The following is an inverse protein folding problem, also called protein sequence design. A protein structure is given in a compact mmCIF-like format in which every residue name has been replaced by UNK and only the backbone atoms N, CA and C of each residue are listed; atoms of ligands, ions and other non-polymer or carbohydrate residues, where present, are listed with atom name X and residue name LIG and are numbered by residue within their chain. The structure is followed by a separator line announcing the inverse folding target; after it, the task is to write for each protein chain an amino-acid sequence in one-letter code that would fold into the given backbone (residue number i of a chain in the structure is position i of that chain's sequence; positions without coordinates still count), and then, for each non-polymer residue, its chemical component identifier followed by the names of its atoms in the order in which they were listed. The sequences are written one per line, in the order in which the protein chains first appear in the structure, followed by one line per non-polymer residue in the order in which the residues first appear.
data_IF_340820676006
#
_entry.id   IF_340820676006
#
_cell.length_a   1.000
_cell.length_b   1.000
_cell.length_c   1.000
_cell.angle_alpha   90.00
_cell.angle_beta   90.00
_cell.angle_gamma   90.00
#
_symmetry.space_group_name_H-M   'P 1'
#
loop_
_entity.id
_entity.type
_entity.pdbx_description
1 polymer ?
#
# COMPACT_ATOMS: atom_id res chain seq x y z
N UNK A 1 -36.39 -16.17 13.63
CA UNK A 1 -36.82 -16.48 14.65
C UNK A 1 -38.57 -15.65 14.32
N UNK A 2 -39.24 -16.19 14.88
CA UNK A 2 -41.12 -15.47 14.73
C UNK A 2 -41.62 -15.53 16.13
N UNK A 3 -41.87 -14.45 16.70
CA UNK A 3 -42.37 -13.70 17.90
C UNK A 3 -41.12 -14.19 18.82
N UNK A 4 -39.43 -13.86 19.03
CA UNK A 4 -39.23 -13.94 19.56
C UNK A 4 -38.86 -15.91 19.76
N UNK A 5 -39.39 -16.89 19.79
CA UNK A 5 -38.87 -17.63 19.46
C UNK A 5 -38.32 -18.57 18.11
N UNK A 6 -37.32 -18.86 18.48
CA UNK A 6 -36.50 -19.41 17.23
C UNK A 6 -37.64 -20.79 16.22
N UNK A 7 -37.57 -20.58 15.18
CA UNK A 7 -38.83 -21.62 14.78
C UNK A 7 -38.01 -23.23 14.51
N UNK A 8 -38.39 -24.34 14.34
CA UNK A 8 -37.88 -25.51 14.26
C UNK A 8 -37.78 -26.14 15.88
N UNK A 9 -37.70 -25.64 16.68
CA UNK A 9 -36.82 -25.44 18.22
C UNK A 9 -35.33 -25.00 17.59
N UNK A 10 -35.07 -24.52 16.93
CA UNK A 10 -33.48 -24.00 16.77
C UNK A 10 -33.36 -23.09 18.08
N UNK A 11 -32.05 -23.94 18.15
CA UNK A 11 -30.90 -22.68 18.85
C UNK A 11 -29.71 -22.35 18.30
N UNK A 12 -29.47 -21.16 18.20
CA UNK A 12 -28.35 -20.51 17.00
C UNK A 12 -27.07 -20.74 18.10
N UNK A 13 -26.99 -20.95 18.93
CA UNK A 13 -25.90 -20.81 20.20
C UNK A 13 -25.40 -22.72 19.90
N UNK A 14 -26.16 -23.42 19.52
CA UNK A 14 -25.87 -25.03 19.61
C UNK A 14 -24.57 -25.09 18.43
N UNK A 15 -23.90 -24.75 17.87
CA UNK A 15 -22.13 -24.51 17.36
C UNK A 15 -22.11 -25.70 16.42
N UNK A 16 -21.91 -26.89 16.59
CA UNK A 16 -21.69 -27.82 15.35
C UNK A 16 -22.98 -28.58 15.10
N UNK A 17 -23.57 -28.90 16.45
CA UNK A 17 -24.68 -29.55 16.43
C UNK A 17 -26.18 -28.94 15.74
N UNK A 18 -26.20 -28.06 15.45
CA UNK A 18 -26.95 -26.75 14.15
C UNK A 18 -28.43 -27.15 14.82
N UNK A 19 -29.00 -27.45 15.74
CA UNK A 19 -30.05 -27.43 16.41
C UNK A 19 -31.08 -27.16 15.88
N UNK A 20 -31.86 -27.66 15.19
CA UNK A 20 -33.51 -26.58 14.39
C UNK A 20 -32.60 -26.25 13.27
N UNK A 21 -31.46 -26.38 12.66
CA UNK A 21 -31.55 -26.01 11.52
C UNK A 21 -32.29 -26.72 10.17
N UNK A 22 -32.79 -25.64 9.43
CA UNK A 22 -33.53 -25.92 8.40
C UNK A 22 -32.79 -26.72 7.21
N UNK A 23 -31.72 -26.51 7.00
CA UNK A 23 -30.80 -27.34 6.16
C UNK A 23 -29.75 -27.15 6.94
N UNK A 24 -28.79 -28.71 6.31
CA UNK A 24 -27.43 -28.98 6.80
C UNK A 24 -26.23 -28.92 6.09
N UNK A 25 -26.76 -28.53 5.15
CA UNK A 25 -25.89 -28.17 3.92
C UNK A 25 -25.96 -26.69 3.38
N UNK A 26 -24.84 -26.03 4.36
CA UNK A 26 -24.60 -24.84 3.69
C UNK A 26 -23.57 -24.48 2.68
N UNK A 27 -24.26 -24.51 1.38
CA UNK A 27 -23.27 -24.72 0.26
C UNK A 27 -21.62 -23.63 0.65
N UNK A 28 -20.87 -24.45 0.78
CA UNK A 28 -19.19 -23.64 0.69
C UNK A 28 -18.94 -23.34 -0.32
N UNK A 29 -19.24 -22.33 -0.53
CA UNK A 29 -18.90 -21.82 -1.63
C UNK A 29 -17.02 -21.62 -1.74
N UNK A 30 -16.43 -22.13 -2.35
CA UNK A 30 -14.61 -22.67 -2.75
C UNK A 30 -14.19 -21.60 -2.23
N UNK A 31 -14.94 -20.36 -2.53
CA UNK A 31 -14.13 -18.58 -1.97
C UNK A 31 -13.73 -18.31 -0.78
N UNK A 32 -14.84 -19.21 0.58
CA UNK A 32 -14.65 -19.23 2.08
C UNK A 32 -15.76 -18.69 2.32
N UNK A 33 -16.54 -17.75 1.55
CA UNK A 33 -17.29 -15.85 1.63
C UNK A 33 -18.73 -17.00 2.09
N UNK A 34 -19.37 -15.91 2.84
CA UNK A 34 -20.65 -17.05 3.24
C UNK A 34 -21.73 -15.54 2.96
N UNK A 35 -22.83 -15.88 2.25
CA UNK A 35 -23.99 -14.75 1.85
C UNK A 35 -25.02 -15.28 2.33
N UNK A 36 -25.53 -14.26 2.54
CA UNK A 36 -27.40 -14.43 3.10
C UNK A 36 -28.65 -14.78 1.89
N UNK A 37 -28.36 -16.03 1.85
CA UNK A 37 -29.83 -15.79 0.87
C UNK A 37 -31.15 -16.29 1.11
N UNK A 38 -32.05 -15.03 0.79
CA UNK A 38 -33.50 -15.63 1.21
C UNK A 38 -34.18 -15.97 0.30
N UNK A 39 -35.14 -17.14 0.00
CA UNK A 39 -36.02 -17.23 -0.68
C UNK A 39 -37.57 -17.43 -0.23
N UNK A 40 -38.62 -16.32 -0.59
CA UNK A 40 -40.37 -16.49 -0.67
C UNK A 40 -40.84 -17.44 -1.62
N UNK A 41 -41.46 -18.23 -1.16
CA UNK A 41 -42.29 -19.29 -1.87
C UNK A 41 -43.75 -19.21 -1.86
N UNK A 42 -43.99 -18.51 -2.24
CA UNK A 42 -45.62 -18.49 -1.86
C UNK A 42 -46.70 -19.13 -3.69
N UNK A 43 -47.03 -19.52 -3.83
CA UNK A 43 -47.90 -20.29 -5.20
C UNK A 43 -48.73 -19.53 -5.65
N UNK A 44 -49.38 -18.18 -5.01
CA UNK A 44 -50.33 -17.55 -5.78
C UNK A 44 -50.30 -15.96 -5.43
N UNK A 45 -49.35 -15.71 -4.34
CA UNK A 45 -48.87 -14.34 -3.73
C UNK A 45 -48.21 -13.99 -3.79
N UNK A 46 -47.75 -12.57 -4.10
CA UNK A 46 -46.18 -11.75 -3.78
C UNK A 46 -45.47 -11.78 -2.15
N UNK A 47 -44.88 -13.23 -2.03
CA UNK A 47 -43.74 -12.92 -0.95
C UNK A 47 -42.97 -11.79 -0.58
N UNK A 48 -42.83 -11.14 0.19
CA UNK A 48 -41.46 -10.19 0.41
C UNK A 48 -40.82 -10.82 1.42
N UNK A 49 -39.54 -10.33 1.32
CA UNK A 49 -38.83 -10.76 2.12
C UNK A 49 -37.91 -9.44 2.35
N UNK A 50 -38.23 -9.30 4.14
CA UNK A 50 -37.89 -8.57 4.96
C UNK A 50 -36.59 -8.55 5.86
N UNK A 51 -35.54 -8.05 5.40
CA UNK A 51 -34.24 -8.15 5.90
C UNK A 51 -34.41 -6.90 6.75
N UNK A 52 -33.66 -6.72 7.91
CA UNK A 52 -33.32 -6.29 9.09
C UNK A 52 -31.56 -6.18 9.45
N UNK A 53 -30.76 -6.13 9.20
CA UNK A 53 -29.57 -5.98 9.72
C UNK A 53 -28.77 -4.86 10.96
N UNK A 54 -30.36 -4.17 11.00
CA UNK A 54 -30.02 -3.79 12.02
C UNK A 54 -29.96 -1.98 11.78
N UNK A 55 -30.46 -1.71 10.31
CA UNK A 55 -30.66 -0.37 9.46
C UNK A 55 -31.97 0.12 10.42
N UNK A 56 -32.75 -0.70 11.21
CA UNK A 56 -34.07 -0.59 11.87
C UNK A 56 -34.00 -1.01 13.12
N UNK A 57 -34.44 0.00 14.06
CA UNK A 57 -34.40 -1.15 15.72
C UNK A 57 -35.59 -2.43 15.42
N UNK A 58 -34.55 -3.53 16.11
CA UNK A 58 -35.62 -4.56 16.23
C UNK A 58 -36.79 -4.63 16.86
N UNK A 59 -37.57 -5.50 16.89
CA UNK A 59 -38.96 -5.47 17.13
C UNK A 59 -38.79 -6.25 18.40
N UNK A 60 -37.83 -7.66 18.51
CA UNK A 60 -37.21 -8.22 19.41
C UNK A 60 -35.71 -8.21 20.01
N UNK A 61 -35.64 -8.61 21.38
CA UNK A 61 -34.29 -8.28 21.12
C UNK A 61 -33.58 -9.36 20.65
N UNK A 62 -31.86 -9.04 20.63
CA UNK A 62 -31.38 -10.14 20.13
C UNK A 62 -30.83 -11.04 21.33
N UNK A 63 -30.85 -12.32 20.45
CA UNK A 63 -30.03 -13.12 21.51
C UNK A 63 -28.92 -13.60 22.22
N UNK A 64 -28.22 -13.27 23.58
CA UNK A 64 -27.21 -12.95 24.07
C UNK A 64 -26.41 -13.55 23.42
N UNK A 65 -24.87 -12.81 23.56
CA UNK A 65 -24.24 -12.85 22.26
C UNK A 65 -24.70 -12.26 20.56
N UNK A 66 -25.47 -12.21 20.39
CA UNK A 66 -25.53 -11.92 19.32
C UNK A 66 -26.17 -10.13 19.14
N UNK A 67 -25.07 -9.80 18.08
CA UNK A 67 -25.67 -8.03 17.77
C UNK A 67 -25.82 -7.62 15.86
N UNK A 68 -26.70 -6.26 16.06
CA UNK A 68 -27.47 -6.19 14.79
C UNK A 68 -25.65 -5.74 14.15
N UNK A 69 -25.49 -6.56 12.52
CA UNK A 69 -24.71 -6.03 11.65
C UNK A 69 -25.02 -4.86 11.10
N UNK A 70 -23.80 -4.23 11.85
CA UNK A 70 -23.82 -2.77 11.48
C UNK A 70 -21.73 -2.45 12.29
N UNK A 71 -21.74 -1.64 11.23
CA UNK A 71 -20.02 -0.58 11.18
C UNK A 71 -19.78 -0.46 13.11
N UNK A 72 -20.36 -0.36 13.66
CA UNK A 72 -20.75 -0.25 15.34
C UNK A 72 -20.11 -1.42 15.65
N UNK A 73 -20.30 -2.02 15.69
CA UNK A 73 -20.22 -3.85 15.75
C UNK A 73 -19.08 -4.29 15.35
N UNK A 74 -18.53 -3.83 14.37
CA UNK A 74 -17.54 -4.38 13.46
C UNK A 74 -15.96 -3.59 14.99
N UNK A 75 -14.80 -4.50 14.58
CA UNK A 75 -13.81 -4.17 15.03
C UNK A 75 -13.13 -3.06 14.88
N UNK A 76 -12.47 -1.75 15.04
CA UNK A 76 -12.03 -0.66 14.91
C UNK A 76 -11.32 -0.91 13.52
N UNK A 77 -10.92 -0.39 12.68
CA UNK A 77 -9.86 -0.24 11.23
C UNK A 77 -8.52 -0.04 12.53
N UNK A 78 -7.54 -1.23 12.34
CA UNK A 78 -6.16 -0.38 12.37
C UNK A 78 -5.58 0.52 12.26
N UNK A 79 -6.48 1.14 10.76
CA UNK A 79 -5.76 2.40 10.11
C UNK A 79 -7.71 3.58 10.62
N UNK A 80 -7.42 4.38 11.50
CA UNK A 80 -8.43 4.83 12.19
C UNK A 80 -8.99 6.03 10.92
N UNK A 81 -8.15 6.40 10.92
CA UNK A 81 -7.87 7.67 9.76
C UNK A 81 -6.64 7.39 8.82
N UNK A 82 -6.92 7.23 7.48
CA UNK A 82 -6.27 7.29 6.18
C UNK A 82 -5.36 8.06 6.13
N UNK A 83 -6.15 9.17 6.11
CA UNK A 83 -5.61 10.51 5.71
C UNK A 83 -4.36 11.24 6.50
N UNK A 84 -4.04 10.25 7.91
CA UNK A 84 -2.72 10.58 8.42
C UNK A 84 -1.32 9.84 8.13
N UNK A 85 -2.39 8.79 7.03
CA UNK A 85 -1.11 7.79 6.32
C UNK A 85 -0.27 8.16 5.13
N UNK A 86 -1.95 8.24 4.16
CA UNK A 86 -1.69 8.82 2.78
C UNK A 86 -2.79 9.73 2.35
N UNK A 87 -2.54 10.45 1.62
CA UNK A 87 -3.29 12.12 0.80
C UNK A 87 -3.24 11.95 -0.37
N UNK A 88 -3.77 12.28 -1.59
CA UNK A 88 -3.50 12.73 -2.40
C UNK A 88 -4.03 14.09 -3.01
N UNK A 89 -3.75 15.30 -2.94
CA UNK A 89 -3.97 16.28 -3.09
C UNK A 89 -3.40 16.87 -4.62
N UNK A 90 -4.22 17.86 -5.52
CA UNK A 90 -4.24 18.75 -6.75
C UNK A 90 -3.56 20.22 -6.06
N UNK A 91 -2.50 20.02 -7.27
CA UNK A 91 -2.27 21.78 -6.79
C UNK A 91 -1.67 22.56 -8.23
N UNK A 92 -1.85 24.03 -8.07
CA UNK A 92 -1.75 24.63 -9.21
C UNK A 92 -0.10 24.92 -9.57
N UNK A 93 0.60 24.02 -10.60
CA UNK A 93 2.25 24.96 -10.46
C UNK A 93 2.34 26.41 -11.25
N UNK A 94 3.35 27.03 -10.95
CA UNK A 94 3.31 27.83 -10.96
C UNK A 94 4.72 28.57 -11.09
N UNK A 95 5.38 27.49 -11.71
CA UNK A 95 7.12 26.96 -12.50
C UNK A 95 7.76 28.24 -11.46
N UNK A 96 7.49 28.53 -10.25
CA UNK A 96 8.64 29.51 -9.36
C UNK A 96 8.70 28.56 -7.76
N UNK A 97 8.64 29.60 -6.48
CA UNK A 97 9.17 28.75 -5.39
C UNK A 97 7.19 28.15 -5.42
N UNK A 98 6.47 27.20 -4.64
CA UNK A 98 5.29 26.63 -4.29
C UNK A 98 5.56 26.13 -3.38
N UNK A 99 4.77 26.33 -2.10
CA UNK A 99 4.31 25.56 -1.27
C UNK A 99 3.34 25.28 -1.41
N UNK A 100 3.16 23.86 -1.35
CA UNK A 100 1.73 23.07 -1.28
C UNK A 100 1.32 22.33 0.03
N UNK A 101 0.46 22.79 0.51
CA UNK A 101 0.24 22.54 1.88
C UNK A 101 -1.13 21.94 2.25
N UNK A 102 -1.64 21.61 3.52
CA UNK A 102 -3.00 20.80 3.91
C UNK A 102 -2.79 19.39 4.20
N UNK A 103 -1.81 18.92 3.93
CA UNK A 103 -1.84 16.73 4.07
C UNK A 103 -1.99 16.88 5.42
N UNK A 104 -2.46 16.14 6.31
CA UNK A 104 -2.90 16.01 7.87
C UNK A 104 -1.35 15.36 8.48
N UNK A 105 -0.01 15.40 7.87
CA UNK A 105 0.98 14.84 7.74
C UNK A 105 2.58 15.78 7.00
N UNK A 106 3.48 15.56 7.98
CA UNK A 106 4.67 15.79 6.88
C UNK A 106 4.57 14.71 5.89
N UNK A 107 4.36 14.93 4.46
CA UNK A 107 4.77 13.87 3.50
C UNK A 107 6.35 13.31 3.38
N UNK A 108 6.85 11.91 3.55
CA UNK A 108 7.94 11.42 3.75
C UNK A 108 8.49 11.07 2.35
N UNK A 109 7.17 10.35 1.53
CA UNK A 109 7.30 10.14 -0.04
C UNK A 109 5.92 11.02 -0.57
N UNK A 110 6.75 11.52 -1.62
CA UNK A 110 5.95 12.09 -2.53
C UNK A 110 6.21 11.75 -4.12
N UNK A 111 5.24 11.35 -5.19
CA UNK A 111 4.91 10.98 -6.25
C UNK A 111 4.39 12.19 -7.03
N UNK A 112 4.73 12.82 -7.57
CA UNK A 112 4.30 14.07 -8.30
C UNK A 112 4.11 14.25 -9.70
N UNK A 113 2.99 14.38 -10.51
CA UNK A 113 2.72 14.28 -11.92
C UNK A 113 1.57 15.52 -12.31
N UNK A 114 2.19 16.01 -13.27
CA UNK A 114 1.68 16.97 -14.29
C UNK A 114 0.03 15.98 -14.58
N UNK A 115 -0.93 16.90 -14.64
CA UNK A 115 -2.69 16.13 -15.16
C UNK A 115 -2.11 16.34 -16.97
N UNK A 116 -1.90 17.58 -17.05
CA UNK A 116 -2.16 17.98 -18.52
C UNK A 116 -1.20 17.66 -19.47
N UNK A 117 0.10 17.46 -18.75
CA UNK A 117 1.74 17.20 -19.79
C UNK A 117 1.85 15.88 -19.70
N UNK A 118 2.61 15.11 -21.11
CA UNK A 118 2.79 14.02 -20.58
C UNK A 118 4.62 13.88 -20.12
N UNK A 119 4.78 14.93 -19.44
CA UNK A 119 5.90 14.69 -17.99
C UNK A 119 5.78 13.29 -17.36
N UNK A 120 7.07 12.89 -17.46
CA UNK A 120 7.43 12.34 -16.21
C UNK A 120 6.91 11.94 -15.29
N UNK A 121 7.14 11.19 -14.51
CA UNK A 121 6.62 10.83 -12.95
C UNK A 121 7.85 11.15 -11.69
N UNK A 122 7.26 12.17 -10.93
CA UNK A 122 8.90 12.47 -9.79
C UNK A 122 8.28 11.97 -8.97
N UNK A 123 9.83 11.07 -8.17
CA UNK A 123 9.55 10.88 -6.80
C UNK A 123 10.63 11.39 -6.14
N UNK A 124 10.44 11.74 -5.05
CA UNK A 124 11.29 12.49 -3.75
C UNK A 124 10.99 11.78 -2.45
N UNK A 125 11.65 11.78 -1.39
CA UNK A 125 11.46 10.90 -0.05
C UNK A 125 12.55 11.84 0.53
N UNK A 126 11.88 11.75 2.14
CA UNK A 126 12.69 12.37 3.29
C UNK A 126 13.55 11.25 3.95
N UNK A 127 14.46 10.56 3.20
CA UNK A 127 14.74 9.53 3.64
C UNK A 127 16.54 10.59 2.59
N UNK A 128 16.19 10.24 1.40
CA UNK A 128 17.06 11.44 0.40
C UNK A 128 17.33 12.15 0.78
N UNK A 129 16.41 13.06 1.49
CA UNK A 129 16.23 14.78 1.17
C UNK A 129 16.23 15.41 0.11
N UNK A 130 16.35 16.53 0.38
CA UNK A 130 15.67 17.67 -0.60
C UNK A 130 16.89 18.14 -1.92
N UNK A 131 16.67 18.66 -2.54
CA UNK A 131 17.61 18.73 -3.12
C UNK A 131 17.01 18.86 -5.07
N UNK A 132 17.82 18.86 -5.66
CA UNK A 132 17.69 18.32 -7.19
C UNK A 132 17.53 16.04 -7.25
N UNK A 133 17.12 15.94 -6.33
CA UNK A 133 16.90 14.33 -6.03
C UNK A 133 15.39 14.02 -6.86
N UNK A 134 14.95 14.41 -7.81
CA UNK A 134 13.76 13.64 -8.14
C UNK A 134 14.59 12.31 -9.25
N UNK A 135 13.68 11.13 -8.48
CA UNK A 135 13.74 9.82 -9.31
C UNK A 135 12.76 9.88 -10.37
N UNK A 136 12.52 9.24 -11.57
CA UNK A 136 11.39 8.71 -12.12
C UNK A 136 11.08 7.43 -12.45
N UNK A 137 9.58 7.04 -11.87
CA UNK A 137 9.19 5.25 -11.88
C UNK A 137 9.19 5.19 -13.38
N UNK A 138 8.97 5.83 -14.39
CA UNK A 138 8.66 5.80 -15.78
C UNK A 138 10.30 5.63 -16.60
N UNK A 139 10.77 5.69 -16.17
CA UNK A 139 12.32 6.13 -16.43
C UNK A 139 13.77 5.35 -16.10
N UNK A 140 14.72 4.85 -16.50
CA UNK A 140 15.61 3.99 -15.88
C UNK A 140 16.63 5.06 -15.50
N UNK A 141 16.77 6.81 -15.44
CA UNK A 141 17.47 7.54 -15.43
C UNK A 141 18.29 7.55 -13.82
N UNK A 142 19.22 8.06 -13.25
CA UNK A 142 19.57 8.28 -11.80
C UNK A 142 19.23 8.90 -11.31
N UNK A 143 19.43 9.70 -10.17
CA UNK A 143 18.45 10.84 -9.23
C UNK A 143 19.32 12.12 -9.76
N UNK A 144 18.35 13.08 -9.92
CA UNK A 144 19.27 14.54 -9.95
C UNK A 144 18.58 15.34 -11.57
N UNK A 145 17.89 14.43 -12.22
CA UNK A 145 18.45 14.61 -13.99
C UNK A 145 16.92 16.04 -14.36
N UNK A 146 16.97 16.58 -13.18
CA UNK A 146 15.97 17.74 -13.82
C UNK A 146 16.08 19.19 -13.19
N UNK A 147 15.52 20.23 -13.72
CA UNK A 147 15.70 21.57 -13.26
C UNK A 147 15.00 22.27 -12.18
N UNK A 148 14.07 21.21 -11.69
CA UNK A 148 12.96 21.25 -10.72
C UNK A 148 13.57 20.72 -9.38
N UNK A 149 13.46 21.70 -8.09
CA UNK A 149 14.21 20.83 -6.72
C UNK A 149 12.96 21.03 -6.04
N UNK A 150 13.50 19.92 -4.99
CA UNK A 150 12.20 20.15 -3.91
C UNK A 150 12.83 20.68 -2.58
N UNK A 151 12.74 21.59 -1.93
CA UNK A 151 13.33 22.41 -1.28
C UNK A 151 13.28 22.23 0.26
N UNK A 152 11.70 21.80 0.81
CA UNK A 152 11.62 21.53 2.04
C UNK A 152 10.19 19.99 2.14
N UNK A 153 10.30 19.63 2.91
CA UNK A 153 9.06 18.58 3.73
C UNK A 153 8.92 18.96 4.47
N UNK A 154 7.31 19.61 4.51
CA UNK A 154 7.12 20.73 5.53
C UNK A 154 5.98 19.74 6.56
N UNK A 155 5.31 20.34 7.54
CA UNK A 155 4.80 19.71 8.62
C UNK A 155 3.23 19.12 8.41
N UNK A 156 2.89 19.88 7.13
CA UNK A 156 1.70 19.39 6.17
C UNK A 156 1.55 19.86 4.99
N UNK A 157 3.28 19.40 4.11
CA UNK A 157 2.87 20.00 3.06
C UNK A 157 4.37 19.37 2.40
N UNK A 158 4.89 20.11 1.43
CA UNK A 158 6.14 20.56 0.75
C UNK A 158 6.00 21.97 -0.08
N UNK A 159 7.77 22.29 -0.23
CA UNK A 159 8.22 23.56 -1.03
C UNK A 159 8.82 22.71 -2.34
N UNK A 160 8.65 23.17 -3.10
CA UNK A 160 9.91 23.53 -4.54
C UNK A 160 9.97 24.41 -5.44
N UNK A 161 10.78 24.72 -5.76
CA UNK A 161 10.96 25.56 -6.73
C UNK A 161 11.67 25.08 -8.00
N UNK A 162 11.33 26.50 -9.37
CA UNK A 162 12.08 26.07 -10.24
C UNK A 162 10.96 25.68 -11.70
N UNK A 163 10.83 25.49 -12.30
CA UNK A 163 9.89 24.98 -13.83
C UNK A 163 10.26 23.61 -13.94
N UNK A 164 10.49 22.51 -13.26
CA UNK A 164 10.27 21.31 -13.49
C UNK A 164 8.80 20.60 -13.68
N UNK A 165 8.64 19.64 -14.47
CA UNK A 165 7.24 18.70 -14.86
C UNK A 165 7.08 18.35 -14.20
N UNK A 166 7.04 18.87 -12.59
CA UNK A 166 6.14 18.59 -11.91
C UNK A 166 5.27 20.53 -11.13
N UNK A 167 6.03 21.30 -11.46
CA UNK A 167 6.16 22.43 -11.38
C UNK A 167 5.88 23.38 -12.61
N UNK A 168 5.39 23.23 -13.58
CA UNK A 168 5.28 23.22 -14.81
C UNK A 168 4.20 24.68 -15.01
N UNK A 169 3.88 25.42 -15.18
CA UNK A 169 2.35 26.58 -15.20
C UNK A 169 2.28 26.21 -16.66
N UNK A 170 2.84 26.17 -17.90
CA UNK A 170 2.61 25.41 -18.79
C UNK A 170 1.43 24.13 -18.88
N UNK A 171 1.33 23.55 -17.85
CA UNK A 171 0.48 22.60 -17.74
C UNK A 171 -1.10 22.79 -17.61
N UNK A 172 -1.64 24.48 -18.11
CA UNK A 172 -2.63 24.59 -18.02
C UNK A 172 -4.04 24.60 -16.58
N UNK A 173 -4.92 24.67 -16.95
CA UNK A 173 -6.00 24.82 -16.16
C UNK A 173 -5.81 23.01 -14.95
N UNK A 174 -5.43 22.03 -15.50
CA UNK A 174 -5.73 21.20 -15.27
C UNK A 174 -4.39 20.45 -13.96
N UNK A 175 -3.76 21.28 -14.03
CA UNK A 175 -2.79 21.31 -12.78
C UNK A 175 -2.01 20.06 -12.69
N UNK A 176 -1.41 19.83 -11.44
CA UNK A 176 -0.51 18.90 -10.99
C UNK A 176 -1.35 18.11 -9.84
N UNK A 177 -0.82 16.54 -9.32
CA UNK A 177 -1.23 15.68 -8.47
C UNK A 177 -0.04 16.11 -7.75
N UNK A 178 -0.35 15.53 -6.56
CA UNK A 178 0.49 14.82 -5.20
C UNK A 178 0.32 14.19 -4.62
N UNK A 179 0.68 12.88 -5.11
CA UNK A 179 0.47 11.42 -3.96
C UNK A 179 1.44 11.79 -2.62
N UNK A 180 1.36 11.50 -1.86
CA UNK A 180 2.16 11.45 -0.72
C UNK A 180 1.88 10.51 0.61
N UNK A 181 2.99 9.71 1.16
CA UNK A 181 2.80 8.83 2.23
C UNK A 181 3.55 9.20 3.19
N UNK A 182 3.13 8.93 4.88
CA UNK A 182 3.59 9.24 5.80
C UNK A 182 4.87 7.68 6.25
N UNK A 183 5.94 7.83 6.00
CA UNK A 183 6.75 6.44 6.64
C UNK A 183 7.47 6.24 8.20
N UNK A 184 6.56 7.61 8.63
CA UNK A 184 6.65 7.97 9.83
C UNK A 184 8.36 8.48 10.84
N UNK A 185 7.97 9.44 11.57
CA UNK A 185 9.07 9.60 12.47
C UNK A 185 10.70 10.61 11.81
N UNK A 186 11.50 10.69 12.16
CA UNK A 186 12.58 10.87 12.07
C UNK A 186 13.54 9.72 10.91
N UNK A 187 14.08 9.99 9.92
CA UNK A 187 15.42 9.13 9.84
C UNK A 187 16.16 8.63 10.77
N UNK A 188 16.44 7.31 10.89
CA UNK A 188 17.26 6.61 11.80
C UNK A 188 18.33 5.54 10.67
N UNK A 189 20.02 5.27 11.55
CA UNK A 189 20.09 4.26 11.37
C UNK A 189 19.76 2.86 11.83
N UNK A 190 19.16 2.00 10.68
CA UNK A 190 19.10 0.67 10.49
C UNK A 190 20.46 -0.28 10.79
N UNK A 191 20.05 -1.43 11.48
CA UNK A 191 21.03 -2.37 11.29
C UNK A 191 20.92 -3.47 11.97
N UNK A 192 19.45 -3.68 11.37
CA UNK A 192 19.29 -5.31 11.66
C UNK A 192 19.32 -6.37 10.51
N UNK A 193 19.86 -6.01 8.91
CA UNK A 193 20.12 -6.31 8.12
C UNK A 193 21.87 -6.19 8.49
N UNK A 194 22.45 -7.05 7.50
CA UNK A 194 23.93 -7.49 7.29
C UNK A 194 24.16 -5.91 6.39
N UNK A 195 23.52 -5.40 5.93
CA UNK A 195 23.64 -3.52 5.36
C UNK A 195 22.89 -2.85 6.25
N UNK A 196 23.72 -1.61 6.68
CA UNK A 196 23.13 -0.90 7.37
C UNK A 196 22.28 0.05 6.31
N UNK A 197 21.36 0.66 7.07
CA UNK A 197 20.54 1.29 6.18
C UNK A 197 19.74 2.78 6.90
N UNK A 198 19.85 3.86 6.26
CA UNK A 198 19.08 5.25 6.66
C UNK A 198 17.80 4.60 6.62
N UNK A 199 16.67 4.82 7.55
CA UNK A 199 15.40 4.01 7.65
C UNK A 199 14.04 4.96 8.12
N UNK A 200 13.27 5.55 7.60
CA UNK A 200 11.78 5.72 7.86
C UNK A 200 10.92 4.84 7.86
N UNK A 201 10.05 4.38 9.01
CA UNK A 201 9.08 3.18 9.02
C UNK A 201 7.75 3.86 10.12
N UNK A 202 6.94 3.25 9.20
CA UNK A 202 5.56 3.79 9.79
C UNK A 202 4.95 2.08 9.89
N UNK A 203 4.97 1.33 10.92
CA UNK A 203 4.55 0.04 11.23
C UNK A 203 3.00 0.20 10.71
N UNK A 204 2.29 0.59 11.70
CA UNK A 204 1.08 1.40 11.60
C UNK A 204 0.27 1.57 10.07
N UNK A 205 1.18 2.31 9.55
CA UNK A 205 0.56 1.94 8.11
C UNK A 205 1.44 0.78 6.43
N UNK A 206 2.05 0.36 7.39
CA UNK A 206 2.69 -0.67 6.15
C UNK A 206 3.84 0.12 5.23
N UNK A 207 4.57 1.01 5.49
CA UNK A 207 5.10 1.53 4.81
C UNK A 207 6.16 1.99 5.46
N UNK A 208 7.97 1.64 4.74
CA UNK A 208 8.87 2.29 4.57
C UNK A 208 9.45 2.42 3.51
N UNK A 209 10.79 3.48 3.96
CA UNK A 209 11.82 3.72 2.87
C UNK A 209 13.26 3.78 3.13
N UNK A 210 13.89 3.20 2.79
CA UNK A 210 15.63 2.87 3.07
C UNK A 210 16.29 3.12 1.84
N UNK A 211 17.44 3.94 2.63
CA UNK A 211 18.82 3.79 1.54
C UNK A 211 19.55 3.22 1.86
N UNK A 212 20.31 2.53 0.79
CA UNK A 212 21.80 1.77 1.59
C UNK A 212 22.82 1.62 0.35
N UNK A 213 23.71 1.45 0.73
CA UNK A 213 25.07 1.20 -0.19
C UNK A 213 25.56 0.01 -0.26
N UNK A 214 25.46 -0.54 -1.86
CA UNK A 214 25.17 -1.92 -2.18
C UNK A 214 27.05 -2.44 -1.59
N UNK A 215 26.84 -3.80 -1.77
CA UNK A 215 28.12 -4.49 -1.04
C UNK A 215 28.42 -5.60 -2.01
N UNK A 216 27.72 -5.96 -3.19
CA UNK A 216 27.96 -7.22 -4.44
C UNK A 216 28.06 -8.83 -3.28
N UNK A 217 27.30 -8.13 -2.50
CA UNK A 217 27.29 -9.72 -1.98
C UNK A 217 25.46 -10.41 -2.21
N UNK A 218 25.41 -11.65 -2.70
CA UNK A 218 24.62 -12.07 -2.84
C UNK A 218 24.14 -12.92 -1.60
N UNK A 219 22.65 -12.35 -0.94
CA UNK A 219 22.12 -13.24 0.31
C UNK A 219 22.38 -11.90 1.50
N UNK A 220 22.76 -10.68 1.23
CA UNK A 220 22.77 -9.64 1.85
C UNK A 220 21.17 -9.07 2.36
N UNK A 221 21.26 -8.57 3.27
CA UNK A 221 19.79 -8.58 4.12
C UNK A 221 19.84 -6.95 4.39
N UNK A 222 18.87 -6.16 4.03
CA UNK A 222 18.60 -5.09 4.32
C UNK A 222 16.85 -5.04 5.73
N UNK A 223 17.30 -4.47 6.60
CA UNK A 223 16.29 -4.29 7.70
C UNK A 223 15.76 -3.05 7.05
N UNK A 224 13.96 -3.73 6.89
CA UNK A 224 12.94 -2.81 6.46
C UNK A 224 12.15 -1.67 7.69
N UNK A 225 11.99 -2.49 8.44
CA UNK A 225 11.16 -1.80 10.19
C UNK A 225 10.08 -1.83 10.34
N UNK A 226 9.34 -2.65 9.12
CA UNK A 226 7.82 -2.69 9.54
C UNK A 226 7.15 -3.74 10.56
N UNK A 227 7.97 -4.64 11.13
CA UNK A 227 7.98 -5.60 12.22
C UNK A 227 6.70 -6.98 11.13
N UNK A 228 6.36 -6.48 10.34
CA UNK A 228 5.79 -7.93 9.28
C UNK A 228 6.04 -7.91 7.98
N UNK A 229 5.59 -8.79 7.48
CA UNK A 229 6.82 -9.50 5.72
C UNK A 229 5.75 -8.58 5.05
N UNK A 230 6.93 -7.52 4.11
CA UNK A 230 6.48 -6.71 3.24
C UNK A 230 5.69 -7.98 2.37
N UNK A 231 4.66 -6.70 1.39
CA UNK A 231 3.74 -7.47 0.44
C UNK A 231 4.26 -7.23 -1.24
N UNK A 232 4.97 -5.63 -1.19
CA UNK A 232 5.07 -5.00 -1.83
C UNK A 232 7.03 -4.42 -1.89
N UNK A 233 7.83 -4.44 -3.00
CA UNK A 233 9.10 -4.19 -2.89
C UNK A 233 9.64 -3.48 -3.76
N UNK A 234 10.18 -2.32 -4.30
CA UNK A 234 10.44 -1.75 -5.01
C UNK A 234 12.11 -1.10 -4.60
N UNK A 235 12.87 -1.18 -5.46
CA UNK A 235 14.31 -1.13 -5.57
C UNK A 235 14.75 -0.26 -6.83
N UNK A 236 15.02 0.92 -6.78
CA UNK A 236 15.84 1.63 -7.20
C UNK A 236 17.74 1.95 -7.10
N UNK A 237 18.42 2.34 -8.15
CA UNK A 237 19.54 2.48 -7.99
C UNK A 237 19.40 4.34 -8.12
N UNK A 238 20.68 4.52 -7.69
CA UNK A 238 20.29 6.46 -7.26
C UNK A 238 21.31 6.82 -7.98
N UNK A 239 22.55 6.24 -8.42
CA UNK A 239 23.41 7.16 -9.22
C UNK A 239 23.69 6.30 -10.55
N UNK A 240 23.07 5.49 -10.94
CA UNK A 240 23.20 4.97 -12.13
C UNK A 240 22.20 4.61 -12.99
N UNK A 241 21.94 4.86 -14.04
CA UNK A 241 20.84 4.57 -15.10
C UNK A 241 20.54 2.81 -15.36
N UNK A 242 19.50 2.53 -14.39
CA UNK A 242 18.79 1.28 -14.14
C UNK A 242 17.51 1.01 -13.99
N UNK A 243 16.93 -0.20 -14.23
CA UNK A 243 15.66 -0.32 -13.71
C UNK A 243 15.17 -0.32 -12.49
N UNK A 244 13.64 -0.27 -12.55
CA UNK A 244 13.02 -0.08 -11.27
C UNK A 244 12.62 -1.72 -10.76
N UNK A 245 13.39 -2.21 -9.92
CA UNK A 245 13.11 -3.84 -9.30
C UNK A 245 11.71 -3.84 -8.60
N UNK A 246 10.80 -4.94 -8.97
CA UNK A 246 9.50 -4.87 -8.28
C UNK A 246 9.30 -6.45 -7.74
N UNK A 247 9.50 -6.42 -6.44
CA UNK A 247 8.68 -7.79 -6.13
C UNK A 247 7.08 -7.41 -5.37
N UNK A 248 6.65 -8.45 -5.74
CA UNK A 248 5.08 -8.67 -5.23
C UNK A 248 4.72 -9.44 -4.89
N UNK A 249 4.13 -9.52 -3.71
CA UNK A 249 3.68 -11.22 -3.26
C UNK A 249 2.57 -11.99 -4.28
N UNK A 250 2.01 -11.44 -5.10
CA UNK A 250 1.06 -12.00 -6.34
C UNK A 250 1.77 -11.96 -7.13
N UNK A 251 3.35 -12.34 -7.68
CA UNK A 251 3.90 -13.07 -8.45
C UNK A 251 3.64 -14.21 -8.88
N UNK A 252 3.80 -14.96 -10.22
CA UNK A 252 3.64 -16.34 -10.63
C UNK A 252 2.44 -16.77 -9.47
N UNK A 253 1.22 -16.00 -9.75
CA UNK A 253 -0.08 -16.49 -8.87
C UNK A 253 -0.15 -16.74 -7.70
N UNK A 254 0.93 -16.31 -7.16
CA UNK A 254 1.47 -16.51 -5.73
C UNK A 254 2.07 -17.91 -5.20
N UNK A 255 3.05 -18.68 -5.83
CA UNK A 255 4.10 -19.32 -5.90
C UNK A 255 5.23 -19.41 -6.23
N UNK A 256 5.83 -19.30 -5.02
CA UNK A 256 7.07 -18.89 -5.01
C UNK A 256 7.64 -17.11 -5.51
N UNK A 257 6.95 -16.13 -5.33
CA UNK A 257 6.98 -15.04 -5.66
C UNK A 257 8.11 -14.68 -5.37
N UNK A 258 8.91 -14.83 -4.72
CA UNK A 258 9.97 -14.18 -4.26
C UNK A 258 10.88 -14.78 -5.47
N UNK A 259 11.18 -15.68 -6.12
CA UNK A 259 11.71 -15.80 -7.25
C UNK A 259 11.59 -15.19 -8.86
N UNK A 260 10.68 -14.16 -8.47
CA UNK A 260 10.10 -13.24 -9.35
C UNK A 260 10.00 -12.18 -9.42
N UNK A 261 10.39 -10.91 -10.40
CA UNK A 261 10.31 -9.81 -10.61
C UNK A 261 9.79 -9.20 -11.69
N UNK A 262 8.87 -7.82 -11.33
CA UNK A 262 8.81 -6.48 -12.67
C UNK A 262 9.52 -5.71 -12.53
N UNK A 263 9.67 -5.12 -13.86
CA UNK A 263 10.05 -3.82 -14.05
C UNK A 263 9.24 -2.65 -13.78
N UNK A 264 9.40 -1.74 -13.25
CA UNK A 264 7.63 -0.85 -12.83
C UNK A 264 8.33 0.09 -14.35
N UNK A 265 9.21 0.80 -14.89
CA UNK A 265 9.45 1.33 -15.98
C UNK A 265 9.39 0.51 -16.87
N UNK A 266 9.08 -0.74 -16.87
CA UNK A 266 8.72 -1.67 -18.28
C UNK A 266 7.27 -1.93 -18.44
N UNK A 267 7.04 -2.56 -19.53
CA UNK A 267 5.91 -3.26 -19.93
C UNK A 267 5.96 -5.18 -20.14
N UNK A 268 7.09 -5.34 -19.87
CA UNK A 268 7.30 -7.18 -19.30
C UNK A 268 6.61 -7.87 -18.79
N UNK A 269 6.04 -9.29 -18.70
CA UNK A 269 5.62 -9.90 -17.93
C UNK A 269 6.77 -10.13 -16.56
N UNK A 270 6.52 -10.67 -15.51
CA UNK A 270 7.10 -11.06 -14.56
C UNK A 270 8.16 -12.29 -14.93
N UNK A 271 9.67 -11.89 -14.62
CA UNK A 271 10.82 -12.42 -14.74
C UNK A 271 11.55 -13.61 -13.56
N UNK A 272 11.61 -14.73 -13.84
CA UNK A 272 11.77 -15.66 -13.03
C UNK A 272 13.36 -16.03 -12.89
N UNK A 273 14.25 -14.94 -11.84
CA UNK A 273 15.55 -14.56 -11.87
C UNK A 273 15.85 -14.44 -10.02
N UNK A 274 16.42 -15.15 -9.66
CA UNK A 274 17.17 -14.67 -8.97
C UNK A 274 18.20 -13.04 -8.41
N UNK A 275 17.90 -12.45 -9.14
CA UNK A 275 18.28 -11.28 -9.28
C UNK A 275 17.68 -9.82 -8.67
N UNK A 276 16.71 -10.19 -7.80
CA UNK A 276 16.52 -9.14 -7.09
C UNK A 276 16.01 -9.50 -5.26
N UNK A 277 15.68 -10.41 -5.07
CA UNK A 277 15.28 -10.92 -3.86
C UNK A 277 16.42 -12.56 -3.70
N UNK A 278 17.02 -13.07 -4.60
CA UNK A 278 18.12 -13.99 -4.24
C UNK A 278 17.17 -15.45 -4.11
N UNK A 279 15.66 -15.37 -4.83
CA UNK A 279 15.20 -16.65 -4.29
C UNK A 279 14.79 -16.92 -2.86
N UNK A 280 14.73 -15.40 -2.07
CA UNK A 280 14.59 -15.43 -0.71
C UNK A 280 13.23 -14.64 -0.33
N UNK A 281 12.34 -15.53 0.29
CA UNK A 281 10.85 -14.84 0.42
C UNK A 281 11.35 -13.48 2.01
N UNK A 282 10.89 -12.70 2.09
CA UNK A 282 10.95 -11.36 2.72
C UNK A 282 10.57 -12.01 4.04
N UNK A 283 11.39 -11.40 4.89
CA UNK A 283 10.67 -11.45 6.84
C UNK A 283 10.39 -10.48 7.04
N UNK A 284 9.49 -10.65 8.75
CA UNK A 284 9.09 -9.44 9.80
C UNK A 284 10.39 -8.42 9.63
N UNK A 285 11.16 -9.34 9.24
CA UNK A 285 12.47 -7.80 9.77
C UNK A 285 13.55 -7.80 8.61
N UNK A 286 13.60 -8.61 7.83
CA UNK A 286 14.74 -8.23 6.46
C UNK A 286 14.07 -8.57 5.26
N UNK A 287 14.80 -8.23 4.39
CA UNK A 287 14.63 -8.46 2.61
C UNK A 287 16.19 -8.98 2.57
N UNK A 288 15.99 -10.04 1.99
CA UNK A 288 17.15 -10.66 1.39
C UNK A 288 17.28 -9.89 -0.39
N UNK A 289 18.67 -9.66 -0.22
CA UNK A 289 18.75 -9.36 -1.81
C UNK A 289 20.17 -9.83 -2.35
N UNK A 290 19.76 -9.78 -3.84
CA UNK A 290 20.79 -10.48 -4.46
C UNK A 290 22.24 -9.81 -4.46
N UNK A 291 23.29 -10.59 -5.71
CA UNK A 291 24.47 -9.78 -5.72
C UNK A 291 24.28 -8.71 -7.31
N UNK A 292 22.83 -8.86 -7.59
CA UNK A 292 22.96 -8.21 -8.96
C UNK A 292 22.84 -6.67 -8.82
N UNK A 293 23.43 -6.06 -9.99
CA UNK A 293 23.72 -4.32 -9.94
C UNK A 293 22.95 -3.71 -10.11
N UNK A 294 21.79 -4.44 -10.27
CA UNK A 294 20.51 -3.15 -10.07
C UNK A 294 19.90 -3.28 -8.37
N UNK A 295 20.44 -3.99 -7.54
CA UNK A 295 20.01 -3.60 -6.14
C UNK A 295 21.35 -3.83 -5.98
N UNK A 296 22.18 -4.58 -5.89
CA UNK A 296 23.67 -4.36 -5.03
C UNK A 296 24.93 -4.41 -5.25
N UNK A 297 24.92 -3.51 -6.44
CA UNK A 297 26.59 -2.80 -6.92
C UNK A 297 27.05 -2.65 -5.63
N UNK A 298 28.75 -2.48 -5.45
CA UNK A 298 28.95 -1.96 -4.91
C UNK A 298 29.40 -0.51 -4.55
N UNK A 299 29.38 -0.32 -6.24
CA UNK A 299 29.85 0.80 -6.22
C UNK A 299 28.55 1.46 -6.67
N UNK A 300 27.56 1.35 -6.05
CA UNK A 300 26.06 1.91 -5.95
C UNK A 300 25.57 2.34 -4.73
N UNK A 301 24.62 3.52 -4.73
CA UNK A 301 23.44 3.62 -3.47
C UNK A 301 22.27 2.94 -4.12
N UNK A 302 21.08 2.70 -3.16
CA UNK A 302 20.09 2.39 -3.87
C UNK A 302 18.76 3.41 -2.83
N UNK A 303 17.68 3.15 -3.22
CA UNK A 303 16.18 3.26 -2.31
C UNK A 303 15.74 2.19 -2.26
N UNK A 304 14.95 1.98 -1.37
CA UNK A 304 13.87 0.61 -1.10
C UNK A 304 12.74 1.22 -0.63
#
# INVERSE_FOLDING_TARGET
AKDNTWQNSGDPTSGSNKTGAIGTDLLTVNDGNHYFAGQGFNGSDSAGLYVNFGQRAFTYSAPTGYEKLCSKNMPDPAIAKSTDHFEARLYTPNSGNLSVTGFGFQPDWLWLKSRAQAYRHYLFDAVRGTGQKALSSNRTSAEGDDSGSLTSFDSTGFTTSGSSGFNDNGSGTDGAIAWAWNAGGSTVTNNTGSISTQLRANPTAGFSIATYSGNSTGGATLGHGLGVKPDCIIIKTRDASDNWMVYHKGLNAKVDPEDYFVELNGFAADVNSPNMLNDTAPTSSVVTISADGSVNSSSRTYVM
#
